data_IF_249565482790
#
_entry.id   IF_249565482790
#
_cell.length_a   1.000
_cell.length_b   1.000
_cell.length_c   1.000
_cell.angle_alpha   90.00
_cell.angle_beta   90.00
_cell.angle_gamma   90.00
#
_symmetry.space_group_name_H-M   'P 1'
#
loop_
_entity.id
_entity.type
_entity.pdbx_description
1 polymer ?
#
# COMPACT_ATOMS: atom_id res chain seq x y z
N UNK A 1 2.48 28.81 -4.30
CA UNK A 1 3.53 28.08 -3.51
C UNK A 1 2.74 27.04 -2.41
N UNK A 2 2.53 25.57 -2.80
CA UNK A 2 1.59 24.57 -2.59
C UNK A 2 1.99 24.11 -1.23
N UNK A 3 1.67 24.83 0.46
CA UNK A 3 2.54 23.73 1.43
C UNK A 3 1.07 23.05 1.40
N UNK A 4 1.36 21.67 0.81
CA UNK A 4 0.79 20.79 1.35
C UNK A 4 0.93 19.99 2.71
N UNK A 5 0.05 20.82 3.41
CA UNK A 5 0.19 19.80 5.02
C UNK A 5 -0.16 18.44 4.96
N UNK A 6 0.48 17.43 4.46
CA UNK A 6 0.15 16.33 4.51
C UNK A 6 -0.61 16.08 6.28
N UNK A 7 -1.68 15.42 5.63
CA UNK A 7 -2.87 15.14 7.17
C UNK A 7 -2.04 14.06 7.66
N UNK A 8 -1.80 14.36 9.66
CA UNK A 8 -1.30 13.51 10.06
C UNK A 8 -2.03 11.89 9.80
N UNK A 9 -0.73 11.80 9.83
CA UNK A 9 -0.60 10.05 9.45
C UNK A 9 -1.31 8.84 10.34
N UNK A 10 -2.05 8.12 10.76
CA UNK A 10 -1.99 7.30 11.62
C UNK A 10 -1.14 6.21 12.02
N UNK A 11 -0.37 6.15 13.21
CA UNK A 11 0.92 5.42 13.22
C UNK A 11 0.54 4.17 13.82
N UNK A 12 0.23 2.83 13.67
CA UNK A 12 0.10 1.71 13.90
C UNK A 12 1.19 1.16 14.80
N UNK A 13 1.53 0.23 15.32
CA UNK A 13 2.76 -0.58 15.76
C UNK A 13 2.19 -1.96 16.13
N UNK A 14 2.64 -3.22 15.82
CA UNK A 14 2.11 -4.26 16.13
C UNK A 14 2.96 -5.07 17.45
N UNK A 15 2.65 -6.28 17.26
CA UNK A 15 3.29 -6.97 18.45
C UNK A 15 4.55 -7.56 18.32
N UNK A 16 5.00 -7.52 17.42
CA UNK A 16 6.28 -7.70 17.23
C UNK A 16 7.19 -6.24 16.61
N UNK A 17 6.98 -5.19 16.84
CA UNK A 17 7.36 -3.61 16.83
C UNK A 17 7.02 -3.33 15.56
N UNK A 18 6.99 -3.47 14.82
CA UNK A 18 6.80 -2.88 13.20
C UNK A 18 5.78 -2.26 13.32
N UNK A 19 5.97 -1.18 12.19
CA UNK A 19 5.53 0.09 12.45
C UNK A 19 4.97 0.56 10.98
N UNK A 20 3.82 0.48 10.89
CA UNK A 20 2.65 1.23 9.92
C UNK A 20 2.12 2.51 9.72
N UNK A 21 2.53 2.92 8.99
CA UNK A 21 2.08 4.64 8.59
C UNK A 21 0.63 4.70 7.61
N UNK A 22 -0.68 4.78 8.28
CA UNK A 22 -1.78 4.85 6.98
C UNK A 22 -2.02 6.37 7.16
N UNK A 23 -2.16 7.00 5.72
CA UNK A 23 -2.61 8.00 5.26
C UNK A 23 -4.21 8.08 4.09
N UNK A 24 -5.09 8.31 5.14
CA UNK A 24 -6.06 8.79 4.87
C UNK A 24 -6.26 9.67 3.82
N UNK A 25 -5.99 8.74 2.31
CA UNK A 25 -5.69 8.62 1.00
C UNK A 25 -7.11 8.79 0.32
N UNK A 26 -7.70 9.77 -0.67
CA UNK A 26 -8.62 9.76 -1.60
C UNK A 26 -8.24 9.09 -2.75
N UNK A 27 -8.09 7.79 -2.84
CA UNK A 27 -7.73 7.05 -3.78
C UNK A 27 -7.39 7.61 -5.60
N UNK A 28 -8.45 8.18 -5.72
CA UNK A 28 -8.72 9.50 -7.21
C UNK A 28 -6.99 10.49 -6.89
N UNK A 29 -6.69 10.91 -6.12
CA UNK A 29 -5.72 11.81 -6.11
C UNK A 29 -4.54 11.06 -6.05
N UNK A 30 -4.59 9.82 -5.66
CA UNK A 30 -2.89 8.68 -5.68
C UNK A 30 -3.26 8.76 -7.65
N UNK A 31 -4.10 7.79 -8.33
CA UNK A 31 -4.65 7.67 -9.33
C UNK A 31 -3.66 9.25 -10.36
N UNK A 32 -4.02 10.60 -10.04
CA UNK A 32 -3.93 11.42 -10.52
C UNK A 32 -2.26 12.09 -10.40
N UNK A 33 -1.53 12.25 -8.89
CA UNK A 33 -0.58 13.00 -8.85
C UNK A 33 0.59 11.91 -9.00
N UNK A 34 0.74 11.00 -8.81
CA UNK A 34 1.82 9.80 -8.47
C UNK A 34 2.36 10.12 -9.95
N UNK A 35 1.89 9.88 -11.20
CA UNK A 35 2.35 9.60 -12.50
C UNK A 35 2.70 10.80 -12.76
N UNK A 36 2.45 11.77 -11.93
CA UNK A 36 3.52 13.22 -12.24
C UNK A 36 4.34 14.02 -11.14
N UNK A 37 4.97 12.97 -10.63
CA UNK A 37 6.00 13.50 -10.22
C UNK A 37 7.30 14.01 -10.96
N UNK A 38 8.03 14.87 -10.48
CA UNK A 38 8.77 15.43 -10.86
C UNK A 38 10.28 14.16 -10.66
N UNK A 39 11.75 14.18 -10.87
CA UNK A 39 12.79 13.36 -10.40
C UNK A 39 13.15 13.21 -9.37
N UNK A 40 12.67 14.75 -8.57
CA UNK A 40 13.06 14.80 -7.05
C UNK A 40 11.75 13.66 -6.30
N UNK A 41 10.80 14.50 -7.11
CA UNK A 41 9.53 13.70 -5.89
C UNK A 41 9.58 12.23 -6.17
N UNK A 42 9.68 11.62 -7.30
CA UNK A 42 9.70 10.27 -7.74
C UNK A 42 10.46 9.67 -6.68
N UNK A 43 12.44 10.12 -7.19
CA UNK A 43 12.64 9.20 -5.95
C UNK A 43 13.04 9.40 -4.61
N UNK A 44 12.26 10.69 -4.64
CA UNK A 44 12.61 10.82 -2.95
C UNK A 44 11.04 9.43 -2.32
N UNK A 45 9.79 9.48 -2.95
CA UNK A 45 8.68 8.76 -2.93
C UNK A 45 8.76 7.15 -2.77
N UNK A 46 9.82 6.64 -3.85
CA UNK A 46 9.46 5.67 -4.08
C UNK A 46 10.66 4.90 -3.57
N UNK A 47 11.40 5.92 -2.64
CA UNK A 47 12.53 5.00 -2.05
C UNK A 47 12.56 4.21 -0.91
N UNK A 48 12.62 2.68 -1.07
CA UNK A 48 12.39 1.96 -0.13
C UNK A 48 10.65 1.00 -0.52
N UNK A 49 9.99 1.88 -1.87
CA UNK A 49 8.59 1.36 -1.64
C UNK A 49 8.56 0.43 -3.59
N UNK A 50 8.82 -0.33 -3.67
CA UNK A 50 8.59 -1.42 -4.64
C UNK A 50 7.64 -0.83 -5.58
N UNK A 51 6.06 -0.71 -4.35
CA UNK A 51 4.75 -0.26 -5.64
C UNK A 51 4.14 0.07 -4.48
N UNK A 52 3.34 0.45 -4.74
CA UNK A 52 1.77 1.10 -4.18
C UNK A 52 0.86 0.52 -4.97
N UNK A 53 -0.88 0.29 -4.54
CA UNK A 53 -1.45 0.01 -4.84
C UNK A 53 -3.01 1.11 -4.27
N UNK A 54 -4.09 1.52 -5.21
CA UNK A 54 -4.67 2.32 -5.05
C UNK A 54 -6.43 1.99 -5.64
N UNK A 55 -7.49 2.49 -5.25
CA UNK A 55 -8.55 1.77 -5.74
C UNK A 55 -8.99 2.90 -7.20
N UNK A 56 -9.42 1.91 -8.20
CA UNK A 56 -9.83 2.40 -9.08
C UNK A 56 -11.04 3.64 -8.72
N UNK A 57 -11.32 4.75 -8.80
CA UNK A 57 -12.61 6.00 -8.80
C UNK A 57 -13.50 5.14 -9.90
N UNK A 58 -13.42 5.00 -11.09
CA UNK A 58 -14.40 4.62 -12.07
C UNK A 58 -14.80 3.24 -12.20
N UNK A 59 -14.30 2.24 -11.17
CA UNK A 59 -14.51 0.76 -11.44
C UNK A 59 -13.62 0.48 -9.68
N UNK A 60 -14.55 -0.11 -9.07
CA UNK A 60 -14.47 -0.80 -7.79
C UNK A 60 -14.10 -2.21 -7.55
N UNK A 61 -13.91 -2.77 -8.60
CA UNK A 61 -13.59 -4.24 -8.78
C UNK A 61 -12.10 -4.15 -8.95
N UNK A 62 -11.43 -2.66 -9.57
CA UNK A 62 -10.05 -2.86 -9.99
C UNK A 62 -8.89 -1.93 -9.05
N UNK A 63 -7.55 -2.21 -8.82
CA UNK A 63 -6.86 -1.28 -8.10
C UNK A 63 -5.37 -0.71 -9.28
N UNK A 64 -5.36 0.34 -8.84
CA UNK A 64 -3.73 0.53 -9.78
C UNK A 64 -2.67 0.22 -9.08
N UNK A 65 -1.79 -0.36 -9.43
CA UNK A 65 -0.29 -0.61 -9.44
C UNK A 65 0.67 0.37 -9.55
N UNK A 66 1.00 1.22 -8.79
CA UNK A 66 1.78 2.66 -9.34
C UNK A 66 3.00 1.70 -9.14
N UNK A 67 3.97 1.98 -9.16
CA UNK A 67 5.09 1.67 -9.49
C UNK A 67 6.56 2.41 -9.95
N UNK A 68 7.93 2.17 -10.07
CA UNK A 68 8.96 2.20 -10.89
C UNK A 68 9.08 1.04 -12.17
N UNK A 69 9.49 1.02 -13.36
CA UNK A 69 9.84 0.58 -14.37
C UNK A 69 11.36 0.22 -14.00
N UNK A 70 11.98 -1.02 -15.04
CA UNK A 70 13.39 -0.77 -14.73
C UNK A 70 14.15 0.10 -15.39
N UNK A 71 13.82 1.41 -16.15
CA UNK A 71 14.34 2.74 -16.03
C UNK A 71 14.05 3.59 -15.20
N UNK A 72 13.84 3.36 -14.01
CA UNK A 72 13.57 4.04 -12.71
C UNK A 72 12.17 5.32 -12.86
N UNK A 73 11.67 5.01 -14.33
CA UNK A 73 9.98 5.90 -14.84
C UNK A 73 8.96 5.17 -14.39
N UNK A 74 7.96 5.94 -13.95
CA UNK A 74 6.44 5.48 -13.08
C UNK A 74 5.97 5.10 -14.13
N UNK A 75 5.78 3.87 -13.90
CA UNK A 75 4.61 2.37 -14.38
C UNK A 75 3.25 2.57 -13.49
N UNK A 76 2.08 2.23 -14.71
CA UNK A 76 0.55 1.96 -13.53
C UNK A 76 0.11 0.78 -14.29
N UNK A 77 -0.21 -0.12 -13.33
CA UNK A 77 -0.64 -1.22 -14.13
C UNK A 77 -2.54 -1.45 -13.10
N UNK A 78 -3.15 -1.30 -14.12
CA UNK A 78 -4.77 -2.58 -13.56
C UNK A 78 -4.72 -3.46 -13.24
N UNK A 79 -5.20 -3.72 -12.05
CA UNK A 79 -5.31 -5.10 -11.54
C UNK A 79 -7.00 -5.55 -10.78
N UNK A 80 -7.05 -6.84 -10.84
CA UNK A 80 -8.37 -7.43 -10.56
C UNK A 80 -8.29 -7.02 -8.92
N UNK A 81 -9.15 -6.59 -8.32
CA UNK A 81 -8.76 -5.94 -7.23
C UNK A 81 -9.17 -7.75 -5.82
N UNK A 82 -10.29 -8.57 -6.91
CA UNK A 82 -10.57 -9.99 -6.11
C UNK A 82 -8.97 -10.78 -6.62
N UNK A 83 -9.12 -11.10 -7.46
CA UNK A 83 -7.56 -12.13 -7.91
C UNK A 83 -6.37 -11.77 -6.92
N UNK A 84 -5.99 -10.21 -7.10
CA UNK A 84 -5.20 -9.70 -6.29
C UNK A 84 -4.75 -10.06 -4.96
N UNK A 85 -6.50 -9.76 -4.21
CA UNK A 85 -6.42 -10.30 -3.24
C UNK A 85 -7.04 -11.70 -2.38
N UNK A 86 -7.39 -12.78 -2.88
CA UNK A 86 -7.28 -14.12 -2.94
C UNK A 86 -6.13 -14.40 -2.57
N UNK A 87 -5.03 -14.43 -2.66
CA UNK A 87 -4.01 -14.67 -1.76
C UNK A 87 -3.87 -14.11 -0.44
N UNK A 88 -4.41 -13.09 0.01
CA UNK A 88 -3.90 -12.44 1.03
C UNK A 88 -5.20 -12.54 2.25
N UNK A 89 -6.44 -13.41 1.08
CA UNK A 89 -7.41 -13.61 2.26
C UNK A 89 -7.18 -14.70 3.22
N UNK A 90 -6.94 -14.13 4.33
CA UNK A 90 -7.43 -14.66 5.81
C UNK A 90 -8.48 -15.97 6.11
N UNK A 91 -8.80 -17.18 6.12
CA UNK A 91 -9.98 -17.50 5.82
C UNK A 91 -10.24 -17.55 7.69
N UNK A 92 -11.52 -17.52 8.07
CA UNK A 92 -11.77 -18.12 9.73
C UNK A 92 -11.15 -19.33 10.06
N UNK A 93 -11.20 -20.23 9.22
CA UNK A 93 -10.48 -21.39 9.59
C UNK A 93 -9.44 -21.59 9.44
N UNK A 94 -8.65 -20.33 9.08
CA UNK A 94 -6.85 -20.29 9.39
C UNK A 94 -6.36 -19.61 10.48
N UNK A 95 -7.43 -18.94 11.16
CA UNK A 95 -6.73 -18.23 12.44
C UNK A 95 -6.31 -19.13 13.65
N UNK A 96 -6.85 -20.48 13.58
CA UNK A 96 -6.50 -21.42 14.37
C UNK A 96 -5.02 -21.38 14.40
N UNK A 97 -4.55 -21.71 13.41
CA UNK A 97 -3.18 -21.84 12.84
C UNK A 97 -2.16 -20.87 13.35
N UNK A 98 -2.84 -19.69 13.24
CA UNK A 98 -1.90 -18.35 13.41
C UNK A 98 -1.69 -18.54 14.78
N UNK A 99 -2.48 -18.89 15.73
CA UNK A 99 -2.44 -18.36 17.15
C UNK A 99 -2.19 -19.62 18.02
N UNK A 100 -1.13 -20.30 17.86
CA UNK A 100 -0.57 -21.32 18.93
C UNK A 100 0.11 -20.42 20.12
N UNK A 101 -0.38 -20.24 20.99
CA UNK A 101 0.22 -20.08 22.09
C UNK A 101 1.30 -20.74 22.40
N UNK A 102 2.71 -19.99 22.77
CA UNK A 102 4.04 -20.57 23.25
C UNK A 102 3.62 -21.30 24.50
N UNK A 103 3.86 -22.69 23.76
CA UNK A 103 3.83 -23.35 25.36
C UNK A 103 4.52 -23.31 25.96
N UNK A 104 4.68 -22.64 27.49
CA UNK A 104 5.68 -22.64 28.28
C UNK A 104 6.47 -23.82 28.89
N UNK A 105 7.82 -24.04 28.92
CA UNK A 105 8.62 -25.24 28.95
C UNK A 105 8.63 -25.14 30.45
N UNK A 106 7.92 -25.40 31.31
CA UNK A 106 8.60 -25.79 32.77
C UNK A 106 8.87 -27.37 32.71
#
# INVERSE_FOLDING_TARGET
RLKTHLKKFLRIEDEDGERYFFKYYRPEHFNRYVPRFDDVQRAAFWRGIEATRAESKDDPAMLLRHGLDARGEHASQRMDLVETGKPLMIRPADIGNVIQPATERG
#
